data_IF_638087819339
#
_entry.id   IF_638087819339
#
_cell.length_a   1.000
_cell.length_b   1.000
_cell.length_c   1.000
_cell.angle_alpha   90.00
_cell.angle_beta   90.00
_cell.angle_gamma   90.00
#
_symmetry.space_group_name_H-M   'P 1'
#
loop_
_entity.id
_entity.type
_entity.pdbx_description
1 polymer ?
#
# COMPACT_ATOMS: atom_id res chain seq x y z
N UNK A 1 7.54 -13.09 -33.57
CA UNK A 1 8.19 -12.96 -32.43
C UNK A 1 7.90 -12.63 -31.28
N UNK A 2 6.34 -13.47 -30.93
CA UNK A 2 5.69 -12.81 -29.99
C UNK A 2 6.22 -12.14 -28.34
N UNK A 3 5.66 -11.28 -28.04
CA UNK A 3 6.40 -11.06 -26.76
C UNK A 3 5.68 -12.01 -26.22
N UNK A 4 6.68 -13.29 -25.46
CA UNK A 4 6.27 -13.93 -23.92
C UNK A 4 5.98 -12.97 -22.78
N UNK A 5 4.37 -13.41 -22.92
CA UNK A 5 3.38 -12.43 -21.89
C UNK A 5 4.57 -12.53 -20.24
N UNK A 6 4.86 -11.82 -19.80
CA UNK A 6 5.49 -11.77 -18.62
C UNK A 6 4.67 -12.43 -17.19
N UNK A 7 4.69 -13.66 -16.87
CA UNK A 7 3.77 -14.25 -15.77
C UNK A 7 3.66 -13.02 -14.43
N UNK A 8 5.25 -12.38 -14.26
CA UNK A 8 5.26 -11.54 -13.26
C UNK A 8 3.93 -10.13 -13.47
N UNK A 9 3.81 -9.86 -15.05
CA UNK A 9 2.93 -8.65 -14.46
C UNK A 9 1.38 -8.94 -14.51
N UNK A 10 1.20 -10.48 -15.09
CA UNK A 10 -0.45 -10.71 -14.74
C UNK A 10 -0.85 -11.09 -13.52
N UNK A 11 0.41 -11.67 -12.78
CA UNK A 11 0.40 -11.81 -11.23
C UNK A 11 0.33 -10.24 -10.60
N UNK A 12 0.58 -9.51 -10.86
CA UNK A 12 0.94 -8.03 -10.48
C UNK A 12 -0.19 -7.15 -10.58
N UNK A 13 -0.65 -7.78 -11.49
CA UNK A 13 -2.07 -7.08 -12.16
C UNK A 13 -3.65 -7.72 -11.39
N UNK A 14 -3.46 -8.81 -11.05
CA UNK A 14 -3.97 -9.97 -10.28
C UNK A 14 -3.85 -9.38 -8.99
N UNK A 15 -2.83 -8.93 -7.93
CA UNK A 15 -2.89 -8.59 -6.96
C UNK A 15 -3.13 -7.07 -6.67
N UNK A 16 -2.80 -6.36 -7.56
CA UNK A 16 -3.62 -5.02 -7.58
C UNK A 16 -5.66 -5.25 -7.78
N UNK A 17 -5.89 -6.06 -8.59
CA UNK A 17 -7.13 -5.98 -8.26
C UNK A 17 -7.83 -6.93 -7.38
N UNK A 18 -7.21 -7.90 -6.61
CA UNK A 18 -7.58 -8.00 -5.40
C UNK A 18 -7.75 -6.95 -4.24
N UNK A 19 -6.73 -5.94 -3.95
CA UNK A 19 -6.37 -5.26 -3.27
C UNK A 19 -7.70 -4.40 -3.94
N UNK A 20 -7.70 -3.70 -4.51
CA UNK A 20 -8.88 -2.61 -5.32
C UNK A 20 -10.31 -3.07 -4.97
N UNK A 21 -10.28 -4.56 -5.41
CA UNK A 21 -11.83 -5.15 -4.74
C UNK A 21 -11.78 -5.56 -3.09
N UNK A 22 -10.86 -5.94 -2.32
CA UNK A 22 -11.21 -5.57 -0.99
C UNK A 22 -11.65 -3.93 -0.61
N UNK A 23 -10.84 -3.05 -0.85
CA UNK A 23 -11.24 -1.90 -0.76
C UNK A 23 -12.73 -1.19 -1.12
N UNK A 24 -12.87 -1.90 -2.50
CA UNK A 24 -14.30 -1.03 -2.79
C UNK A 24 -15.11 -2.34 -1.88
N UNK A 25 -15.00 -3.24 -1.29
CA UNK A 25 -16.11 -4.47 -0.42
C UNK A 25 -15.99 -3.26 1.04
N UNK A 26 -14.85 -3.09 1.35
CA UNK A 26 -14.59 -2.24 2.65
C UNK A 26 -15.69 -0.86 2.32
N UNK A 27 -15.96 -0.55 1.39
CA UNK A 27 -16.44 1.04 0.97
C UNK A 27 -17.70 0.44 1.24
N UNK A 28 -18.24 -0.35 0.52
CA UNK A 28 -19.78 -0.73 0.22
C UNK A 28 -20.33 -1.48 1.31
N UNK A 29 -19.65 -1.69 2.23
CA UNK A 29 -20.19 -2.43 3.45
C UNK A 29 -19.81 -1.26 4.28
N UNK A 30 -19.31 0.03 4.49
CA UNK A 30 -19.30 1.23 5.16
C UNK A 30 -21.00 1.62 4.52
N UNK A 31 -21.34 1.60 3.50
CA UNK A 31 -22.33 2.89 2.69
C UNK A 31 -23.30 1.52 3.25
N UNK A 32 -23.71 0.46 2.91
CA UNK A 32 -24.72 -0.17 3.48
C UNK A 32 -24.64 -0.10 5.09
N UNK A 33 -23.52 0.09 5.56
CA UNK A 33 -24.02 0.06 7.30
C UNK A 33 -24.68 1.49 7.67
N UNK A 34 -23.79 2.92 7.22
CA UNK A 34 -24.72 3.56 7.36
C UNK A 34 -25.92 4.00 6.67
N UNK A 35 -26.80 3.28 5.53
CA UNK A 35 -27.67 3.37 5.29
C UNK A 35 -29.06 2.47 5.80
N UNK A 36 -28.75 1.50 6.53
CA UNK A 36 -29.37 1.06 7.63
C UNK A 36 -29.44 1.59 8.99
N UNK A 37 -28.58 2.71 9.37
CA UNK A 37 -29.28 3.68 10.35
C UNK A 37 -28.53 3.23 11.61
N UNK A 38 -27.51 2.63 11.99
CA UNK A 38 -26.55 2.82 13.08
C UNK A 38 -27.32 1.82 13.82
N UNK A 39 -28.35 1.11 14.31
CA UNK A 39 -28.75 0.41 15.55
C UNK A 39 -28.65 -0.90 15.64
N UNK A 40 -27.97 -1.49 17.09
CA UNK A 40 -27.51 -2.50 17.02
C UNK A 40 -26.16 -3.14 16.29
N UNK A 41 -26.14 -4.95 16.03
CA UNK A 41 -24.32 -5.06 15.31
C UNK A 41 -23.89 -4.36 14.11
N UNK A 42 -25.14 -3.49 13.76
CA UNK A 42 -24.63 -2.44 12.62
C UNK A 42 -23.68 -1.75 12.72
N UNK A 43 -23.78 -0.97 14.15
CA UNK A 43 -23.00 0.35 14.45
C UNK A 43 -20.99 -0.32 14.49
N UNK A 44 -21.26 -1.44 15.14
CA UNK A 44 -20.00 -2.50 14.75
C UNK A 44 -19.44 -2.97 13.76
N UNK A 45 -20.03 -2.73 12.39
CA UNK A 45 -19.73 -3.41 11.05
C UNK A 45 -19.55 -1.86 10.52
N UNK A 46 -20.07 -0.69 11.01
CA UNK A 46 -19.78 0.46 10.70
C UNK A 46 -18.72 0.64 10.91
N UNK A 47 -18.12 0.76 12.51
CA UNK A 47 -17.37 0.97 13.36
C UNK A 47 -15.62 0.80 12.45
N UNK A 48 -15.76 -0.72 12.24
CA UNK A 48 -15.07 -2.01 11.51
C UNK A 48 -14.89 -1.42 10.24
N UNK A 49 -15.83 -1.32 9.30
CA UNK A 49 -15.95 -0.53 8.01
C UNK A 49 -14.82 1.19 7.84
N UNK A 50 -15.19 1.72 8.88
CA UNK A 50 -14.74 2.94 9.09
C UNK A 50 -13.14 3.11 9.21
N UNK A 51 -12.71 2.11 9.95
CA UNK A 51 -11.15 1.61 10.51
C UNK A 51 -10.74 0.99 9.75
N UNK A 52 -11.33 0.35 8.87
CA UNK A 52 -10.53 -0.50 7.47
C UNK A 52 -10.14 0.47 6.66
N UNK A 53 -11.23 1.24 6.25
CA UNK A 53 -10.96 2.14 4.83
C UNK A 53 -10.10 3.32 5.62
N UNK A 54 -10.11 3.96 6.80
CA UNK A 54 -8.62 4.77 7.11
C UNK A 54 -7.80 3.99 7.05
N UNK A 55 -7.37 2.33 7.50
CA UNK A 55 -6.28 1.21 7.67
C UNK A 55 -5.61 1.76 6.04
N UNK A 56 -6.57 1.07 5.35
CA UNK A 56 -6.31 0.93 3.45
C UNK A 56 -5.56 2.52 3.21
N UNK A 57 -5.89 3.60 3.53
CA UNK A 57 -5.46 4.84 3.26
C UNK A 57 -3.94 4.73 3.46
N UNK A 58 -4.23 4.36 5.28
CA UNK A 58 -2.95 5.15 5.92
C UNK A 58 -1.62 4.07 5.20
N UNK A 59 -2.03 3.18 4.86
CA UNK A 59 -1.02 2.08 4.28
C UNK A 59 -0.53 2.50 2.87
N UNK A 60 -1.77 2.64 2.11
CA UNK A 60 -1.19 3.99 0.69
C UNK A 60 -0.27 4.74 1.14
N UNK A 61 -0.34 5.62 2.05
CA UNK A 61 0.16 6.95 2.11
C UNK A 61 1.65 6.18 2.92
N UNK A 62 1.87 5.23 3.43
CA UNK A 62 2.90 4.45 3.95
C UNK A 62 4.06 3.96 2.80
N UNK A 63 3.28 3.43 1.87
CA UNK A 63 3.85 2.41 0.89
C UNK A 63 4.60 3.72 -0.43
N UNK A 64 3.73 4.82 -0.49
CA UNK A 64 3.96 6.04 -1.36
C UNK A 64 5.09 6.67 -0.89
N UNK A 65 4.93 6.91 0.57
CA UNK A 65 6.06 7.86 1.09
C UNK A 65 6.93 7.35 1.52
N UNK A 66 7.42 5.97 1.45
CA UNK A 66 8.58 4.95 0.98
C UNK A 66 9.27 5.55 0.00
N UNK A 67 8.67 4.96 -1.45
CA UNK A 67 8.91 5.29 -2.35
C UNK A 67 9.21 6.72 -3.16
N UNK A 68 8.54 7.65 -3.18
CA UNK A 68 7.86 8.52 -3.85
C UNK A 68 7.20 9.60 -3.10
N UNK A 69 7.03 10.98 -3.05
CA UNK A 69 6.49 11.80 -2.78
C UNK A 69 4.80 11.65 -2.81
N UNK A 70 4.02 11.59 -2.01
CA UNK A 70 2.26 11.37 -1.58
C UNK A 70 1.78 12.49 -2.13
N UNK A 71 1.35 12.70 -3.24
CA UNK A 71 0.50 13.84 -3.81
C UNK A 71 1.04 15.40 -4.69
N UNK A 72 2.27 14.94 -4.67
CA UNK A 72 3.47 15.40 -5.19
C UNK A 72 3.95 16.82 -4.27
N UNK A 73 3.71 17.04 -3.04
CA UNK A 73 3.66 18.15 -2.49
C UNK A 73 5.18 18.08 -1.71
N UNK A 74 5.69 18.77 -1.81
CA UNK A 74 7.39 18.77 -1.18
C UNK A 74 7.55 18.17 0.44
N UNK A 75 6.93 17.20 1.01
CA UNK A 75 7.33 17.47 2.47
C UNK A 75 8.27 16.91 2.52
N UNK A 76 9.51 17.51 3.42
CA UNK A 76 10.75 17.48 3.88
C UNK A 76 10.86 15.97 4.46
N UNK A 77 9.98 15.22 5.11
CA UNK A 77 10.44 13.77 5.74
C UNK A 77 10.03 12.77 4.74
N UNK A 78 9.50 13.09 3.18
CA UNK A 78 9.17 11.83 2.45
C UNK A 78 10.06 11.39 1.12
N UNK A 79 9.75 10.43 0.83
CA UNK A 79 10.58 9.95 0.06
C UNK A 79 12.30 9.34 0.77
N UNK A 80 11.78 8.64 2.08
CA UNK A 80 13.02 8.12 2.78
C UNK A 80 13.59 7.05 1.99
N UNK A 81 13.27 5.85 1.08
CA UNK A 81 13.91 5.46 0.74
C UNK A 81 15.24 6.32 -0.33
N UNK A 82 14.67 6.51 -1.19
CA UNK A 82 15.56 7.50 -2.17
C UNK A 82 17.01 8.39 -1.65
N UNK A 83 16.47 8.95 -0.36
CA UNK A 83 17.00 10.09 0.55
C UNK A 83 18.45 9.29 0.97
N UNK A 84 18.19 7.45 1.71
CA UNK A 84 19.42 6.72 2.12
C UNK A 84 20.02 6.49 1.22
N UNK A 85 19.72 6.04 -0.09
CA UNK A 85 20.74 5.48 -1.22
C UNK A 85 21.63 5.30 -1.06
N UNK A 86 22.41 6.00 -1.10
CA UNK A 86 24.02 5.85 -0.59
C UNK A 86 24.46 5.19 0.72
N UNK A 87 24.22 5.35 1.84
CA UNK A 87 24.04 4.40 3.02
C UNK A 87 23.92 2.85 2.37
N UNK A 88 22.52 2.96 2.04
CA UNK A 88 22.17 1.44 1.83
C UNK A 88 23.08 0.68 0.59
N UNK A 89 23.95 1.53 -0.25
CA UNK A 89 24.60 0.60 -1.02
C UNK A 89 26.09 0.57 -0.41
N UNK A 90 26.45 1.69 0.38
CA UNK A 90 27.64 1.48 1.24
C UNK A 90 27.73 0.45 2.59
N UNK A 91 26.38 0.02 2.80
CA UNK A 91 26.29 -1.37 3.40
C UNK A 91 26.50 -2.25 2.90
N UNK A 92 25.86 -2.68 1.54
CA UNK A 92 26.21 -3.68 1.18
C UNK A 92 26.91 -3.92 0.06
N UNK A 93 27.76 -2.80 -0.10
CA UNK A 93 29.34 -3.25 -0.40
C UNK A 93 30.26 -3.48 0.81
N UNK A 94 29.92 -3.21 1.66
CA UNK A 94 30.93 -3.63 2.84
C UNK A 94 30.07 -5.11 3.48
N UNK A 95 28.87 -5.45 3.12
CA UNK A 95 28.88 -6.49 3.46
C UNK A 95 28.97 -8.01 2.38
N UNK A 96 29.65 -7.60 0.93
CA UNK A 96 29.94 -8.60 -0.35
C UNK A 96 31.34 -8.85 0.47
N UNK A 97 31.89 -7.47 0.71
CA UNK A 97 33.36 -7.57 0.85
C UNK A 97 33.61 -8.32 1.90
N UNK A 98 32.92 -8.04 3.43
CA UNK A 98 33.32 -8.95 4.37
C UNK A 98 32.53 -10.19 4.39
N UNK A 99 32.30 -10.76 3.53
CA UNK A 99 31.65 -12.23 3.31
C UNK A 99 32.03 -13.01 2.09
N UNK A 100 32.14 -12.52 0.91
CA UNK A 100 32.37 -12.95 -0.15
C UNK A 100 33.96 -12.79 -0.35
N UNK A 101 34.69 -11.79 -0.14
CA UNK A 101 36.26 -11.77 -0.29
C UNK A 101 37.04 -12.25 1.28
#
# INVERSE_FOLDING_TARGET
>A
MAPLADPRKAALARMKWVAAGLLAAALAGLALAAWKGGQGGWGWLEAFCEASAVGAVADWFAVVALFRRPLGLPLPHTAILPRSKARVADGLAHFVRDHFL
#
